data_IF_764795072894
#
_entry.id   IF_764795072894
#
_cell.length_a   1.000
_cell.length_b   1.000
_cell.length_c   1.000
_cell.angle_alpha   90.00
_cell.angle_beta   90.00
_cell.angle_gamma   90.00
#
_symmetry.space_group_name_H-M   'P 1'
#
loop_
_entity.id
_entity.type
_entity.pdbx_description
1 polymer ?
#
# COMPACT_ATOMS: atom_id res chain seq x y z
N UNK A 1 4.32 2.94 14.34
CA UNK A 1 3.92 1.86 15.73
C UNK A 1 5.12 0.82 14.86
N UNK A 2 4.87 0.27 13.59
CA UNK A 2 5.53 -1.27 13.15
C UNK A 2 6.99 -0.51 13.18
N UNK A 3 7.30 0.40 13.05
CA UNK A 3 9.07 0.52 12.66
C UNK A 3 9.62 0.48 14.04
N UNK A 4 9.25 1.21 15.21
CA UNK A 4 9.26 1.35 16.64
C UNK A 4 9.34 -0.61 17.26
N UNK A 5 8.17 -1.00 16.75
CA UNK A 5 8.05 -2.10 17.16
C UNK A 5 9.59 -3.81 16.86
N UNK A 6 9.35 -3.02 15.14
CA UNK A 6 10.77 -3.65 14.73
C UNK A 6 12.29 -3.50 15.20
N UNK A 7 12.31 -1.97 15.73
CA UNK A 7 13.38 -1.90 16.60
C UNK A 7 13.79 -2.26 17.40
N UNK A 8 12.78 -2.62 18.43
CA UNK A 8 12.69 -2.79 19.49
C UNK A 8 13.34 -4.57 19.50
N UNK A 9 12.75 -5.20 18.46
CA UNK A 9 13.10 -6.51 18.18
C UNK A 9 14.07 -6.90 17.17
N UNK A 10 14.98 -5.54 17.15
CA UNK A 10 16.48 -5.92 16.38
C UNK A 10 16.53 -5.78 14.45
N UNK A 11 15.24 -5.76 14.35
CA UNK A 11 15.05 -5.69 12.75
C UNK A 11 15.49 -4.79 11.73
N UNK A 12 16.03 -4.41 11.00
CA UNK A 12 15.98 -3.18 10.32
C UNK A 12 14.94 -2.91 9.10
N UNK A 13 13.72 -2.11 9.54
CA UNK A 13 12.82 -2.26 8.29
C UNK A 13 12.60 -0.73 8.06
N UNK A 14 11.93 -0.69 6.95
CA UNK A 14 11.99 0.62 6.56
C UNK A 14 10.11 0.48 6.25
N UNK A 15 9.62 2.47 6.09
CA UNK A 15 8.11 1.86 5.27
C UNK A 15 7.95 2.19 4.06
N UNK A 16 7.49 1.82 3.12
CA UNK A 16 6.62 2.52 1.64
C UNK A 16 5.27 3.11 1.47
N UNK A 17 5.33 3.99 0.96
CA UNK A 17 3.44 4.49 0.97
C UNK A 17 3.56 5.01 -0.72
N UNK A 18 2.56 4.54 -1.26
CA UNK A 18 2.20 4.49 -2.64
C UNK A 18 0.67 4.76 -3.16
N UNK A 19 0.49 5.92 -4.02
CA UNK A 19 -1.03 5.20 -4.41
C UNK A 19 -1.77 5.98 -5.11
N UNK A 20 -3.01 6.68 -5.43
CA UNK A 20 -3.07 7.49 -6.31
C UNK A 20 -4.42 8.44 -5.99
N UNK A 21 -3.87 9.31 -6.21
CA UNK A 21 -5.28 10.29 -5.16
C UNK A 21 -6.71 10.53 -5.93
N UNK A 22 -8.12 10.71 -5.39
CA UNK A 22 -8.97 10.98 -5.87
C UNK A 22 -9.62 11.25 -4.54
N UNK A 23 -10.87 11.76 -4.97
CA UNK A 23 -11.83 12.26 -4.24
C UNK A 23 -12.39 10.67 -3.64
N UNK A 24 -12.20 10.30 -2.20
CA UNK A 24 -12.27 11.29 -1.41
C UNK A 24 -11.04 12.25 -0.64
N UNK A 25 -9.82 10.84 -0.68
CA UNK A 25 -8.69 11.09 -0.60
C UNK A 25 -7.82 12.56 -1.58
N UNK A 26 -8.15 13.57 -1.76
CA UNK A 26 -7.58 14.70 -2.88
C UNK A 26 -6.25 15.16 -1.58
N UNK A 27 -6.76 15.32 -0.80
CA UNK A 27 -5.66 15.98 0.85
C UNK A 27 -5.34 15.03 0.97
N UNK A 28 -4.65 14.09 0.85
CA UNK A 28 -3.96 12.62 1.64
C UNK A 28 -2.37 12.97 1.09
N UNK A 29 -1.48 12.85 -0.01
CA UNK A 29 -0.79 13.29 -0.84
C UNK A 29 -0.23 14.27 -0.11
N UNK A 30 -1.27 15.67 -0.01
CA UNK A 30 -1.01 16.79 0.47
C UNK A 30 -0.28 16.99 2.04
N UNK A 31 -0.96 15.89 2.49
CA UNK A 31 -0.84 15.99 4.37
C UNK A 31 0.76 15.14 3.81
N UNK A 32 0.82 13.92 3.09
CA UNK A 32 2.13 12.94 3.32
C UNK A 32 3.39 14.18 3.11
N UNK A 33 3.47 14.89 1.74
CA UNK A 33 4.31 15.66 1.51
C UNK A 33 4.33 16.83 2.90
N UNK A 34 3.19 17.15 3.71
CA UNK A 34 3.38 18.21 4.43
C UNK A 34 4.68 17.85 5.87
N UNK A 35 4.05 15.98 5.81
CA UNK A 35 4.51 15.54 6.76
C UNK A 35 5.73 14.61 6.59
N UNK A 36 6.70 14.79 5.32
CA UNK A 36 7.63 14.17 4.82
C UNK A 36 8.64 14.76 5.89
N UNK A 37 8.77 15.59 6.21
CA UNK A 37 10.40 15.53 7.66
C UNK A 37 9.96 13.99 8.71
N UNK A 38 8.51 13.71 9.04
CA UNK A 38 7.96 12.82 9.90
C UNK A 38 8.30 11.64 9.69
N UNK A 39 8.11 11.09 7.67
CA UNK A 39 8.02 9.89 7.20
C UNK A 39 9.47 10.16 7.41
N UNK A 40 10.37 10.59 6.95
CA UNK A 40 11.70 10.60 6.50
C UNK A 40 12.23 10.33 8.19
N UNK A 41 12.31 10.83 9.12
CA UNK A 41 12.42 10.19 10.87
C UNK A 41 12.36 9.02 10.93
N UNK A 42 10.95 8.40 10.47
CA UNK A 42 10.61 7.45 10.15
C UNK A 42 10.97 5.96 9.63
N UNK A 43 12.12 6.90 8.79
CA UNK A 43 12.22 5.65 7.54
C UNK A 43 11.46 5.28 6.81
N UNK A 44 10.23 6.11 6.41
CA UNK A 44 9.00 6.28 5.48
C UNK A 44 9.07 6.75 4.29
N UNK A 45 9.32 6.10 3.25
CA UNK A 45 9.38 6.97 1.58
C UNK A 45 7.95 6.91 0.96
N UNK A 46 7.31 7.80 0.74
CA UNK A 46 6.14 8.44 -0.07
C UNK A 46 6.92 8.45 -1.10
N UNK A 47 5.80 7.68 -2.58
CA UNK A 47 5.73 7.96 -3.79
C UNK A 47 4.76 8.06 -4.42
N UNK A 48 4.11 9.25 -5.16
CA UNK A 48 2.82 9.49 -5.16
C UNK A 48 3.01 8.10 -7.03
N UNK A 49 1.57 7.01 -6.92
CA UNK A 49 1.70 6.78 -8.51
C UNK A 49 0.77 7.67 -9.28
N UNK A 50 1.33 7.17 -10.69
CA UNK A 50 0.68 7.57 -11.94
C UNK A 50 -0.95 7.58 -12.19
N UNK A 51 -1.22 6.01 -11.62
CA UNK A 51 -2.63 5.76 -11.27
C UNK A 51 -2.16 4.56 -9.86
N UNK A 52 -3.68 4.17 -9.42
CA UNK A 52 -3.66 3.21 -8.81
C UNK A 52 -2.93 2.29 -8.68
N UNK A 53 -2.72 1.70 -10.09
CA UNK A 53 -2.58 0.13 -11.09
C UNK A 53 -0.86 0.07 -10.24
N UNK A 54 0.23 1.33 -10.60
CA UNK A 54 1.21 1.35 -10.80
C UNK A 54 1.38 1.97 -9.09
N UNK A 55 0.56 2.70 -8.44
CA UNK A 55 0.59 2.54 -6.78
C UNK A 55 1.32 1.07 -6.57
N UNK A 56 -0.05 0.11 -6.21
CA UNK A 56 -0.10 -1.07 -6.12
C UNK A 56 1.16 -2.06 -6.96
N UNK A 57 1.54 -1.77 -7.83
CA UNK A 57 2.86 -2.37 -8.38
C UNK A 57 3.84 -1.87 -7.59
N UNK A 58 4.40 -0.55 -7.36
CA UNK A 58 4.81 0.02 -6.90
C UNK A 58 5.64 -0.93 -5.12
N UNK A 59 4.38 -0.82 -4.47
CA UNK A 59 4.28 -1.47 -3.31
C UNK A 59 4.44 -2.98 -3.26
N UNK A 60 3.79 -3.66 -4.48
CA UNK A 60 4.18 -4.92 -4.54
C UNK A 60 5.58 -5.32 -4.55
N UNK A 61 6.28 -4.38 -5.49
CA UNK A 61 8.03 -4.68 -5.62
C UNK A 61 8.22 -4.90 -4.10
N UNK A 62 7.73 -3.90 -3.18
CA UNK A 62 8.73 -3.75 -1.98
C UNK A 62 8.44 -5.18 -1.02
N UNK A 63 7.69 -5.84 -1.28
CA UNK A 63 7.60 -6.84 -0.57
C UNK A 63 8.50 -8.47 -1.36
N UNK A 64 9.40 -7.32 -1.96
CA UNK A 64 10.23 -8.88 -2.84
C UNK A 64 11.56 -8.29 -2.32
N UNK A 65 12.21 -7.67 -1.39
CA UNK A 65 13.47 -7.20 -1.28
C UNK A 65 14.27 -7.89 -1.22
N UNK A 66 14.31 -9.38 -0.98
CA UNK A 66 15.25 -10.89 -0.81
C UNK A 66 15.52 -11.31 -2.52
N UNK A 67 14.64 -10.71 -3.87
CA UNK A 67 14.54 -11.32 -4.86
C UNK A 67 15.91 -10.64 -5.88
N UNK A 68 16.43 -9.79 -5.62
CA UNK A 68 18.03 -9.03 -6.02
C UNK A 68 18.83 -9.11 -5.45
N UNK A 69 19.99 -9.12 -5.58
CA UNK A 69 21.50 -8.71 -4.70
C UNK A 69 21.28 -7.11 -4.19
N UNK A 70 21.44 -6.51 -2.86
CA UNK A 70 21.51 -5.19 -3.10
C UNK A 70 20.29 -4.33 -2.01
N UNK A 71 19.30 -5.09 -1.60
CA UNK A 71 18.81 -4.95 -0.64
C UNK A 71 19.43 -3.87 0.68
N UNK A 72 18.73 -2.60 0.89
CA UNK A 72 19.14 -2.06 2.15
C UNK A 72 18.69 -2.14 3.40
N UNK A 73 17.56 -2.72 3.54
CA UNK A 73 16.65 -3.48 4.60
C UNK A 73 16.07 -5.03 4.83
N UNK A 74 15.82 -5.36 5.62
CA UNK A 74 15.44 -7.07 5.83
C UNK A 74 13.91 -6.87 5.40
N UNK A 75 13.14 -5.91 5.65
CA UNK A 75 11.82 -5.63 5.20
C UNK A 75 11.30 -4.19 4.68
N UNK A 76 10.02 -4.28 4.29
CA UNK A 76 9.43 -3.10 3.93
C UNK A 76 8.01 -3.21 4.28
N UNK A 77 7.38 -2.54 5.43
CA UNK A 77 6.18 -2.59 5.83
C UNK A 77 5.53 -1.26 4.65
N UNK A 78 4.40 -1.42 3.90
CA UNK A 78 4.05 -1.26 2.67
C UNK A 78 2.60 -0.79 3.72
N UNK A 79 2.03 0.67 2.55
CA UNK A 79 0.57 1.58 2.49
C UNK A 79 0.21 1.61 1.24
N UNK A 80 -0.76 1.15 0.62
CA UNK A 80 -1.45 1.57 -0.61
C UNK A 80 -2.20 2.25 -0.69
N UNK A 81 -2.98 3.09 -1.30
CA UNK A 81 -4.41 4.01 -1.11
C UNK A 81 -4.63 4.25 -2.44
N UNK A 82 -6.07 3.38 -3.14
CA UNK A 82 -6.74 3.88 -4.36
C UNK A 82 -8.14 4.62 -3.65
N UNK A 83 -8.97 4.40 -4.93
CA UNK A 83 -10.19 4.82 -5.09
C UNK A 83 -10.61 3.96 -5.97
N UNK A 84 -12.08 3.82 -5.36
CA UNK A 84 -13.06 2.42 -6.37
C UNK A 84 -13.02 1.94 -7.83
N UNK A 85 -13.00 2.97 -8.44
CA UNK A 85 -13.07 2.50 -9.80
C UNK A 85 -11.16 2.11 -10.67
N UNK A 86 -10.40 2.45 -9.56
CA UNK A 86 -8.83 1.82 -9.65
C UNK A 86 -8.70 0.64 -8.73
N UNK A 87 -9.63 0.76 -7.79
CA UNK A 87 -9.46 -0.89 -7.00
C UNK A 87 -9.78 -2.15 -7.57
N UNK A 88 -10.56 -1.81 -9.14
CA UNK A 88 -11.17 -2.52 -9.86
C UNK A 88 -10.25 -3.48 -10.48
N UNK A 89 -9.21 -2.10 -10.99
CA UNK A 89 -8.31 -2.25 -11.91
C UNK A 89 -7.08 -2.85 -11.42
N UNK A 90 -6.42 -2.58 -10.22
CA UNK A 90 -5.79 -3.25 -9.51
C UNK A 90 -5.94 -4.30 -9.00
N UNK A 91 -6.70 -5.15 -9.27
CA UNK A 91 -7.46 -6.79 -9.24
C UNK A 91 -6.66 -7.73 -9.75
N UNK A 92 -5.73 -6.91 -10.64
CA UNK A 92 -4.34 -8.44 -11.02
C UNK A 92 -3.31 -8.00 -10.43
N UNK A 93 -3.36 -7.11 -9.96
CA UNK A 93 -1.93 -6.51 -9.08
C UNK A 93 -2.33 -7.55 -7.80
N UNK A 94 -2.86 -7.48 -7.54
CA UNK A 94 -3.24 -7.72 -6.11
C UNK A 94 -3.52 -9.71 -6.08
N UNK A 95 -4.10 -9.93 -6.97
CA UNK A 95 -3.86 -11.66 -7.33
C UNK A 95 -2.65 -11.79 -7.77
N UNK A 96 -1.55 -11.19 -8.06
CA UNK A 96 -0.13 -11.64 -8.07
C UNK A 96 0.62 -11.47 -7.03
N UNK A 97 -0.09 -10.16 -6.55
CA UNK A 97 0.76 -9.96 -4.58
C UNK A 97 0.00 -11.61 -3.74
N UNK A 98 -0.82 -11.63 -3.53
CA UNK A 98 -1.21 -12.76 -3.26
C UNK A 98 -0.95 -13.84 -3.55
N UNK A 99 -0.54 -14.30 -4.47
CA UNK A 99 0.48 -15.58 -5.08
C UNK A 99 1.49 -15.56 -4.58
N UNK A 100 2.64 -14.27 -4.78
CA UNK A 100 3.73 -14.13 -4.53
C UNK A 100 3.95 -14.02 -3.17
N UNK A 101 2.98 -13.72 -2.24
CA UNK A 101 2.85 -13.59 -0.86
C UNK A 101 4.19 -12.37 -0.71
N UNK A 102 4.24 -11.92 0.99
CA UNK A 102 5.16 -10.92 1.29
C UNK A 102 6.51 -11.52 1.72
N UNK A 103 7.23 -10.90 1.91
CA UNK A 103 8.79 -10.67 2.65
C UNK A 103 8.43 -11.23 3.92
N UNK A 104 8.88 -11.80 4.85
CA UNK A 104 9.14 -12.19 6.03
C UNK A 104 8.97 -11.13 7.60
N UNK A 105 9.47 -10.13 7.08
CA UNK A 105 9.22 -8.82 7.74
C UNK A 105 8.27 -7.57 6.75
N UNK A 106 8.24 -8.14 5.91
CA UNK A 106 7.10 -6.68 5.27
C UNK A 106 5.64 -7.03 5.36
N UNK A 107 4.45 -6.68 5.09
CA UNK A 107 3.29 -6.53 5.41
C UNK A 107 2.86 -5.46 4.73
N UNK A 108 1.18 -5.57 3.99
CA UNK A 108 1.03 -4.02 2.92
C UNK A 108 0.13 -3.69 4.08
N UNK A 109 -0.89 -2.87 3.70
CA UNK A 109 -1.98 -2.14 4.35
C UNK A 109 -2.69 -1.79 2.76
N UNK A 110 -3.54 -2.11 2.36
CA UNK A 110 -4.23 -1.62 1.65
C UNK A 110 -5.58 -0.96 1.97
N UNK A 111 -5.31 0.50 1.55
CA UNK A 111 -6.65 1.21 1.87
C UNK A 111 -7.64 1.55 0.29
N UNK A 112 -8.30 1.25 0.40
CA UNK A 112 -9.65 1.33 -0.43
C UNK A 112 -10.58 2.16 -0.29
N UNK A 113 -10.73 3.37 -0.82
CA UNK A 113 -11.28 4.63 -0.26
C UNK A 113 -12.72 4.11 -1.58
N UNK A 114 -13.57 3.84 -0.88
CA UNK A 114 -15.27 4.05 -0.90
C UNK A 114 -15.80 5.32 -1.33
N UNK A 115 -16.72 5.82 -2.65
CA UNK A 115 -17.28 6.24 -2.66
C UNK A 115 -19.14 5.89 -2.73
N UNK A 116 -19.10 6.03 -1.64
CA UNK A 116 -20.67 5.42 -0.75
C UNK A 116 -21.71 6.61 -1.47
N UNK A 117 -21.51 8.01 -2.05
CA UNK A 117 -22.41 8.90 -1.93
C UNK A 117 -21.95 9.44 -3.34
N UNK A 118 -21.35 8.72 -4.26
CA UNK A 118 -21.99 9.34 -6.30
C UNK A 118 -21.64 10.61 -6.44
N UNK A 119 -20.65 11.10 -5.50
CA UNK A 119 -20.47 12.26 -5.70
C UNK A 119 -19.58 13.01 -6.89
N UNK A 120 -18.31 11.90 -7.10
CA UNK A 120 -17.45 12.31 -8.09
C UNK A 120 -17.36 11.08 -9.00
N UNK A 121 -18.50 9.82 -9.13
CA UNK A 121 -18.59 8.37 -9.56
C UNK A 121 -20.16 8.87 -10.40
N UNK A 122 -19.86 8.23 -11.75
CA UNK A 122 -21.45 7.98 -12.69
C UNK A 122 -22.19 6.30 -12.25
N UNK A 123 -21.54 5.96 -11.11
CA UNK A 123 -21.87 4.72 -10.64
C UNK A 123 -21.91 4.77 -9.01
N UNK A 124 -22.80 4.00 -7.91
CA UNK A 124 -21.98 3.73 -6.73
C UNK A 124 -21.53 2.61 -6.62
N UNK A 125 -20.43 2.72 -6.49
CA UNK A 125 -19.20 1.87 -5.89
C UNK A 125 -18.83 1.37 -4.48
N UNK A 126 -18.74 0.45 -4.04
CA UNK A 126 -18.58 -0.52 -2.85
C UNK A 126 -17.34 -1.24 -2.84
N UNK A 127 -16.69 -1.00 -2.59
CA UNK A 127 -15.01 -2.40 -2.42
C UNK A 127 -15.47 -3.31 -1.52
N UNK A 128 -16.45 -3.37 -0.80
CA UNK A 128 -16.46 -4.84 -0.14
C UNK A 128 -16.95 -6.01 -0.46
N UNK A 129 -17.36 -6.14 -1.97
CA UNK A 129 -17.48 -7.41 -2.38
C UNK A 129 -15.80 -7.77 -2.99
N UNK A 130 -15.08 -6.77 -3.99
CA UNK A 130 -13.78 -6.65 -4.36
C UNK A 130 -12.62 -7.59 -3.53
N UNK A 131 -13.08 -6.82 -2.46
CA UNK A 131 -11.81 -6.82 -1.32
C UNK A 131 -12.07 -8.33 -0.55
N UNK A 132 -13.30 -8.71 -0.62
CA UNK A 132 -13.32 -9.97 -0.21
C UNK A 132 -13.27 -11.26 -0.93
N UNK A 133 -13.42 -11.27 -2.17
CA UNK A 133 -12.89 -12.14 -3.20
C UNK A 133 -11.19 -12.46 -3.50
N UNK A 134 -10.60 -10.88 -3.45
CA UNK A 134 -9.15 -11.37 -4.06
C UNK A 134 -8.28 -11.41 -2.90
N UNK A 135 -8.64 -11.11 -1.58
CA UNK A 135 -8.06 -11.25 -0.01
C UNK A 135 -8.57 -12.73 0.90
N UNK A 136 -7.87 -13.77 0.33
CA UNK A 136 -7.59 -15.02 1.22
C UNK A 136 -6.52 -14.93 2.10
N UNK A 137 -7.15 -14.01 3.72
CA UNK A 137 -5.77 -13.52 4.68
C UNK A 137 -5.28 -14.78 5.10
N UNK A 138 -3.96 -15.28 4.10
CA UNK A 138 -3.28 -16.29 5.18
C UNK A 138 -2.11 -15.73 6.35
N UNK A 139 -3.02 -14.98 7.61
CA UNK A 139 -2.13 -14.58 8.67
C UNK A 139 -1.15 -15.86 9.19
N UNK A 140 0.09 -15.83 8.34
CA UNK A 140 1.22 -16.34 8.83
C UNK A 140 2.34 -15.62 9.68
N UNK A 141 2.20 -15.91 10.97
CA UNK A 141 3.16 -15.01 11.82
C UNK A 141 4.36 -16.07 11.41
#
# INVERSE_FOLDING_TARGET
>A
MQRLRDAAEGIDSAGFVSGYRGSPLGGFDLELWRARKHLNAARVKFTHGLNEDLGATMVWGTQQPNLFPGAHVQGVFGMWYGKGPGVDRCGDVFKHANAAGTSRYGGVLALAADDHACRSSTLPHGSEDETSSTWACSVGR
#
